data_IF_910845752397
#
_entry.id   IF_910845752397
#
_cell.length_a   1.000
_cell.length_b   1.000
_cell.length_c   1.000
_cell.angle_alpha   90.00
_cell.angle_beta   90.00
_cell.angle_gamma   90.00
#
_symmetry.space_group_name_H-M   'P 1'
#
loop_
_entity.id
_entity.type
_entity.pdbx_description
1 polymer ?
#
# COMPACT_ATOMS: atom_id res chain seq x y z
N UNK A 1 22.53 -22.69 -35.20
CA UNK A 1 22.65 -22.36 -33.74
C UNK A 1 22.06 -21.57 -33.04
N UNK A 2 20.52 -21.31 -33.10
CA UNK A 2 20.04 -19.96 -32.68
C UNK A 2 20.21 -20.22 -31.39
N UNK A 3 20.66 -19.14 -30.43
CA UNK A 3 20.89 -18.57 -29.31
C UNK A 3 19.15 -17.83 -28.96
N UNK A 4 18.41 -18.67 -28.15
CA UNK A 4 17.22 -18.01 -27.76
C UNK A 4 17.73 -16.57 -26.44
N UNK A 5 17.61 -16.10 -27.07
CA UNK A 5 17.63 -14.71 -25.73
C UNK A 5 16.59 -14.82 -24.73
N UNK A 6 16.77 -15.19 -23.38
CA UNK A 6 15.30 -15.39 -22.57
C UNK A 6 14.95 -14.03 -22.12
N UNK A 7 13.58 -14.04 -22.27
CA UNK A 7 13.08 -12.86 -21.45
C UNK A 7 13.84 -12.60 -20.45
N UNK A 8 14.63 -11.56 -20.07
CA UNK A 8 14.91 -10.60 -19.47
C UNK A 8 13.67 -9.50 -18.38
N UNK A 9 13.76 -10.57 -17.57
CA UNK A 9 12.18 -10.16 -16.29
C UNK A 9 12.50 -8.56 -16.27
N UNK A 10 11.09 -8.50 -16.69
CA UNK A 10 11.22 -7.00 -16.77
C UNK A 10 10.92 -6.45 -15.04
N UNK A 11 11.73 -5.35 -14.52
CA UNK A 11 11.56 -5.08 -13.39
C UNK A 11 9.75 -4.61 -12.61
N UNK A 12 9.64 -4.95 -11.63
CA UNK A 12 8.42 -4.79 -11.21
C UNK A 12 8.41 -2.97 -11.15
N UNK A 13 6.88 -2.59 -11.47
CA UNK A 13 7.02 -0.96 -11.04
C UNK A 13 5.86 -0.93 -10.46
N UNK A 14 6.27 0.02 -9.11
CA UNK A 14 5.21 0.18 -8.51
C UNK A 14 4.63 1.97 -8.80
N UNK A 15 3.30 1.71 -8.97
CA UNK A 15 2.74 3.34 -9.05
C UNK A 15 2.09 3.66 -7.91
N UNK A 16 2.55 4.81 -6.81
CA UNK A 16 1.87 5.25 -5.71
C UNK A 16 1.27 6.33 -6.24
N UNK A 17 0.05 6.83 -5.20
CA UNK A 17 -0.65 7.28 -4.93
C UNK A 17 -0.48 8.74 -3.58
N UNK A 18 0.99 8.66 -3.68
CA UNK A 18 1.05 9.99 -2.65
C UNK A 18 2.70 10.32 -2.72
N UNK A 19 2.34 12.09 -2.34
CA UNK A 19 3.74 12.46 -2.43
C UNK A 19 5.07 12.44 -2.48
N UNK A 20 5.62 11.17 -2.18
CA UNK A 20 6.94 10.80 -1.45
C UNK A 20 7.44 9.12 -2.03
N UNK A 21 7.79 9.15 -3.26
CA UNK A 21 8.77 8.04 -3.40
C UNK A 21 9.50 8.35 -2.16
N UNK A 22 9.78 7.47 -1.34
CA UNK A 22 10.87 7.68 -0.03
C UNK A 22 11.84 7.34 -0.68
N UNK A 23 12.77 8.93 -0.81
CA UNK A 23 14.10 8.45 -1.50
C UNK A 23 15.22 8.32 -0.56
N UNK A 24 15.06 8.26 0.33
CA UNK A 24 15.86 7.51 1.21
C UNK A 24 16.27 5.75 1.71
N UNK A 25 15.23 4.97 1.19
CA UNK A 25 15.71 3.45 1.96
C UNK A 25 16.22 2.57 0.58
N UNK A 26 17.40 2.80 0.10
CA UNK A 26 18.13 2.33 -0.73
C UNK A 26 18.07 0.76 -0.97
N UNK A 27 17.61 0.40 -0.28
CA UNK A 27 17.44 -1.65 0.01
C UNK A 27 16.22 -1.84 -0.26
N UNK A 28 15.53 -1.26 -0.35
CA UNK A 28 14.18 -1.85 -1.19
C UNK A 28 13.21 -1.72 -2.28
N UNK A 29 13.71 -0.68 -2.69
CA UNK A 29 12.61 -0.38 -4.39
C UNK A 29 14.07 0.28 -5.26
N UNK A 30 14.35 -0.92 -6.15
CA UNK A 30 14.96 -0.48 -7.41
C UNK A 30 14.82 0.92 -7.39
N UNK A 31 15.72 1.81 -8.20
CA UNK A 31 15.97 3.30 -8.49
C UNK A 31 15.15 3.36 -9.99
N UNK A 32 15.14 2.22 -10.71
CA UNK A 32 14.32 1.92 -12.22
C UNK A 32 12.79 1.81 -11.77
N UNK A 33 12.58 1.16 -11.03
CA UNK A 33 11.15 0.76 -10.59
C UNK A 33 9.91 1.74 -9.77
N UNK A 34 10.73 2.92 -9.83
CA UNK A 34 9.21 3.65 -9.43
C UNK A 34 8.77 4.45 -10.21
N UNK A 35 7.34 4.62 -10.47
CA UNK A 35 6.68 4.69 -11.45
C UNK A 35 5.40 6.12 -10.96
N UNK A 36 5.35 6.98 -11.17
CA UNK A 36 4.75 8.28 -11.90
C UNK A 36 3.51 8.41 -10.46
N UNK A 37 3.82 9.36 -9.26
CA UNK A 37 2.59 9.98 -8.35
C UNK A 37 1.50 10.29 -9.11
N UNK A 38 0.30 10.19 -9.50
CA UNK A 38 -0.80 10.47 -9.84
C UNK A 38 -1.82 11.82 -8.64
N UNK A 39 -1.54 13.12 -9.04
CA UNK A 39 -2.36 13.92 -8.34
C UNK A 39 -3.72 14.94 -8.50
N UNK A 40 -4.74 14.12 -7.75
CA UNK A 40 -6.13 14.89 -8.02
C UNK A 40 -5.93 16.42 -8.32
N UNK A 41 -6.74 16.32 -9.46
CA UNK A 41 -6.65 18.08 -10.11
C UNK A 41 -7.61 18.65 -9.34
N UNK A 42 -8.46 18.71 -8.63
CA UNK A 42 -9.54 18.80 -8.05
C UNK A 42 -9.15 19.28 -6.40
N UNK A 43 -8.43 19.31 -5.59
CA UNK A 43 -7.51 19.28 -4.68
C UNK A 43 -8.09 18.56 -3.89
N UNK A 44 -8.09 18.88 -2.58
CA UNK A 44 -7.84 17.76 -0.92
C UNK A 44 -9.93 17.50 -0.50
N UNK A 45 -10.85 18.30 -1.86
CA UNK A 45 -12.39 18.06 -1.55
C UNK A 45 -12.57 16.75 -2.25
N UNK A 46 -12.32 16.78 -3.22
CA UNK A 46 -12.25 15.80 -4.39
C UNK A 46 -11.35 14.70 -4.23
N UNK A 47 -10.00 14.75 -3.77
CA UNK A 47 -9.30 13.64 -4.10
C UNK A 47 -9.41 12.52 -3.45
N UNK A 48 -10.56 12.34 -2.70
CA UNK A 48 -10.74 11.31 -1.59
C UNK A 48 -11.71 10.64 -2.17
N UNK A 49 -12.91 11.05 -2.70
CA UNK A 49 -14.13 10.92 -3.36
C UNK A 49 -14.67 10.81 -4.33
N UNK A 50 -13.35 10.65 -5.78
CA UNK A 50 -13.43 10.16 -6.70
C UNK A 50 -12.85 9.08 -7.53
N UNK A 51 -13.91 8.25 -7.43
CA UNK A 51 -13.47 6.72 -7.34
C UNK A 51 -12.92 6.27 -9.47
N UNK A 52 -13.76 7.32 -9.78
CA UNK A 52 -14.01 7.01 -11.51
C UNK A 52 -12.26 8.10 -11.44
N UNK A 53 -11.61 8.28 -11.50
CA UNK A 53 -10.30 9.27 -11.69
C UNK A 53 -9.62 8.63 -11.16
N UNK A 54 -10.18 8.03 -9.68
CA UNK A 54 -8.94 6.75 -9.79
C UNK A 54 -8.63 5.35 -10.17
N UNK A 55 -9.87 5.06 -11.18
CA UNK A 55 -9.86 4.35 -11.85
C UNK A 55 -9.17 4.52 -13.09
N UNK A 56 -9.45 5.30 -13.94
CA UNK A 56 -8.84 6.05 -15.30
C UNK A 56 -7.42 6.04 -15.12
N UNK A 57 -6.69 6.50 -13.45
CA UNK A 57 -5.17 6.92 -13.05
C UNK A 57 -4.59 5.24 -13.07
N UNK A 58 -5.74 3.99 -12.78
CA UNK A 58 -4.96 2.85 -12.61
C UNK A 58 -4.59 2.24 -13.87
N UNK A 59 -5.48 2.36 -14.40
CA UNK A 59 -5.80 2.16 -15.81
C UNK A 59 -4.67 2.74 -16.71
N UNK A 60 -4.64 3.75 -16.84
CA UNK A 60 -2.85 4.82 -17.44
C UNK A 60 -1.66 3.90 -16.80
N UNK A 61 -1.77 4.33 -15.31
CA UNK A 61 -0.36 3.10 -15.31
C UNK A 61 0.08 2.07 -15.53
N UNK A 62 -1.23 1.53 -15.80
CA UNK A 62 -1.46 -0.36 -15.92
C UNK A 62 -0.55 0.11 -17.34
N UNK A 63 -1.43 0.66 -18.26
CA UNK A 63 -0.81 0.83 -19.88
C UNK A 63 0.19 0.95 -19.94
N UNK A 64 1.14 1.81 -18.88
CA UNK A 64 2.23 2.16 -18.86
C UNK A 64 3.49 1.01 -18.58
N UNK A 65 2.81 0.04 -18.42
CA UNK A 65 3.20 -0.85 -17.86
C UNK A 65 3.40 -1.29 -16.30
N UNK A 66 2.79 -0.26 -15.27
CA UNK A 66 2.71 -0.65 -14.16
C UNK A 66 2.18 -2.07 -13.94
N UNK A 67 2.61 -3.03 -12.80
CA UNK A 67 2.27 -4.32 -12.32
C UNK A 67 2.03 -4.56 -10.78
N UNK A 68 2.40 -3.15 -10.07
CA UNK A 68 1.14 -3.17 -8.84
C UNK A 68 0.54 -2.03 -8.63
N UNK A 69 -0.18 -2.15 -8.34
CA UNK A 69 -1.21 -0.44 -7.91
C UNK A 69 -1.30 -0.23 -6.01
N UNK A 70 -0.65 1.05 -5.89
CA UNK A 70 -1.02 0.94 -4.53
C UNK A 70 -2.25 1.99 -4.10
N UNK A 71 -3.31 1.64 -3.93
CA UNK A 71 -4.68 2.56 -3.91
C UNK A 71 -4.71 3.47 -2.95
N UNK A 72 -3.58 4.19 -1.97
CA UNK A 72 -4.01 5.42 -1.07
C UNK A 72 -4.58 6.23 -1.39
N UNK A 73 -5.72 6.50 -1.24
CA UNK A 73 -6.76 7.79 -1.25
C UNK A 73 -8.20 7.16 -1.04
N UNK A 74 -8.75 6.90 -0.33
CA UNK A 74 -10.01 6.79 0.08
C UNK A 74 -10.80 5.85 -0.94
N UNK A 75 -11.82 6.37 -1.26
CA UNK A 75 -12.86 6.15 -2.21
C UNK A 75 -12.56 6.26 -3.77
N UNK A 76 -11.82 7.16 -4.07
CA UNK A 76 -10.11 6.87 -5.19
C UNK A 76 -9.49 5.72 -5.57
N UNK A 77 -8.98 5.44 -4.28
CA UNK A 77 -7.69 4.42 -4.44
C UNK A 77 -8.73 3.08 -4.01
N UNK A 78 -9.92 3.07 -3.82
CA UNK A 78 -11.02 2.33 -4.19
C UNK A 78 -11.36 2.15 -5.57
N UNK A 79 -11.64 2.67 -6.38
CA UNK A 79 -11.75 3.14 -7.38
C UNK A 79 -10.66 2.08 -8.89
N UNK A 80 -9.15 2.64 -7.92
CA UNK A 80 -7.79 2.40 -8.72
C UNK A 80 -7.73 0.86 -8.34
N UNK A 81 -8.29 0.19 -7.10
CA UNK A 81 -7.80 -1.09 -6.73
C UNK A 81 -8.75 -1.72 -7.60
N UNK A 82 -10.33 -1.70 -7.90
CA UNK A 82 -11.47 -2.37 -8.51
C UNK A 82 -11.01 -2.70 -10.09
N UNK A 83 -10.41 -1.24 -10.55
CA UNK A 83 -9.78 -1.39 -12.02
C UNK A 83 -8.81 -2.07 -12.18
N UNK A 84 -7.97 -2.28 -10.99
CA UNK A 84 -6.65 -3.01 -11.21
C UNK A 84 -7.10 -4.77 -11.56
N UNK A 85 -8.09 -4.83 -10.20
CA UNK A 85 -8.92 -6.43 -10.39
C UNK A 85 -8.86 -6.89 -11.49
N UNK A 86 -9.55 -5.83 -12.84
CA UNK A 86 -10.35 -6.58 -13.79
C UNK A 86 -8.89 -6.84 -14.99
N UNK A 87 -7.60 -6.38 -14.46
CA UNK A 87 -6.01 -6.59 -15.10
C UNK A 87 -5.12 -7.68 -14.88
N UNK A 88 -5.69 -9.04 -15.79
CA UNK A 88 -5.15 -10.10 -14.99
C UNK A 88 -3.16 -9.48 -14.93
N UNK A 89 -2.68 -10.91 -13.77
CA UNK A 89 -1.27 -10.08 -14.04
C UNK A 89 -0.83 -8.79 -13.57
N UNK A 90 -1.62 -8.27 -12.89
CA UNK A 90 -1.41 -6.82 -12.17
C UNK A 90 -2.09 -7.02 -10.57
N UNK A 91 -0.80 -6.67 -9.97
CA UNK A 91 -1.44 -6.71 -8.23
C UNK A 91 -2.08 -5.72 -7.78
N UNK A 92 -2.17 -5.28 -6.91
CA UNK A 92 -2.83 -4.24 -5.84
C UNK A 92 -2.66 -4.17 -4.66
N UNK A 93 -2.10 -3.40 -3.58
CA UNK A 93 -1.63 -3.02 -2.08
C UNK A 93 -3.30 -1.78 -1.57
N UNK A 94 -3.86 -2.59 -0.96
CA UNK A 94 -4.92 -1.69 -0.07
C UNK A 94 -4.02 -0.67 1.05
N UNK A 95 -5.27 0.46 1.31
CA UNK A 95 -4.20 0.85 2.82
C UNK A 95 -5.59 1.05 3.66
N UNK A 96 -5.48 1.49 4.49
CA UNK A 96 -6.09 1.77 6.12
C UNK A 96 -6.84 0.51 6.93
N UNK A 97 -7.57 -0.46 6.05
CA UNK A 97 -8.14 -1.27 7.03
C UNK A 97 -7.68 -2.83 5.55
N UNK A 98 -8.31 -3.46 6.32
CA UNK A 98 -8.02 -5.05 5.21
C UNK A 98 -9.22 -5.13 4.29
N UNK A 99 -8.66 -4.19 2.99
CA UNK A 99 -9.49 -3.77 1.99
C UNK A 99 -10.04 -5.08 1.26
N UNK A 100 -9.35 -6.12 2.06
CA UNK A 100 -10.08 -7.73 1.21
C UNK A 100 -11.60 -8.33 1.42
N UNK A 101 -11.69 -7.46 3.02
CA UNK A 101 -12.96 -7.21 3.78
C UNK A 101 -13.59 -6.31 3.04
N UNK A 102 -13.45 -5.11 3.02
CA UNK A 102 -14.19 -3.63 2.79
C UNK A 102 -14.02 -3.35 1.08
N UNK A 103 -13.54 -4.26 0.33
CA UNK A 103 -13.83 -3.83 -0.90
C UNK A 103 -13.20 -5.07 -1.82
N UNK A 104 -14.70 -5.97 -1.05
CA UNK A 104 -14.11 -7.00 -2.42
C UNK A 104 -14.14 -7.33 -3.90
N UNK A 105 -14.44 -6.29 -4.17
CA UNK A 105 -14.19 -6.29 -6.36
C UNK A 105 -12.80 -6.15 -5.92
N UNK A 106 -11.60 -6.02 -5.03
CA UNK A 106 -10.51 -5.89 -5.44
C UNK A 106 -9.94 -7.31 -5.44
N UNK A 107 -10.39 -8.34 -4.73
CA UNK A 107 -9.47 -9.45 -3.69
C UNK A 107 -8.94 -10.13 -5.33
N UNK A 108 -9.38 -10.36 -6.29
CA UNK A 108 -8.54 -10.40 -7.38
C UNK A 108 -7.25 -10.31 -7.93
N UNK A 109 -7.05 -8.98 -7.04
CA UNK A 109 -5.45 -8.35 -7.19
C UNK A 109 -4.61 -8.14 -6.35
N UNK A 110 -5.51 -7.92 -4.78
CA UNK A 110 -5.21 -7.53 -3.80
C UNK A 110 -4.59 -8.48 -3.15
N UNK A 111 -2.97 -7.89 -2.60
CA UNK A 111 -1.91 -9.04 -1.95
C UNK A 111 -2.30 -8.72 -0.49
N UNK A 112 -2.43 -7.26 0.06
CA UNK A 112 -2.23 -7.13 1.24
C UNK A 112 -3.03 -5.52 1.49
N UNK A 113 -3.17 -4.93 2.59
CA UNK A 113 -3.38 -3.82 2.94
C UNK A 113 -2.50 -2.95 4.08
N UNK A 114 -1.74 -1.57 3.51
CA UNK A 114 -1.38 -1.40 4.83
C UNK A 114 -2.13 -0.52 5.77
N UNK A 115 -2.60 -1.18 6.81
CA UNK A 115 -3.63 -0.90 7.75
C UNK A 115 -2.87 0.53 8.82
N UNK A 116 -3.86 1.38 9.07
CA UNK A 116 -3.91 2.15 10.50
C UNK A 116 -5.21 0.85 11.45
N UNK A 117 -4.52 0.73 12.52
CA UNK A 117 -5.02 -0.25 13.77
C UNK A 117 -5.81 0.32 14.22
N UNK A 118 -6.63 1.25 14.19
CA UNK A 118 -7.28 2.03 14.68
C UNK A 118 -8.14 1.71 15.77
N UNK A 119 -9.15 0.30 15.62
CA UNK A 119 -9.35 -0.02 16.94
C UNK A 119 -9.05 -0.02 18.06
N UNK A 120 -7.07 -1.01 18.44
CA UNK A 120 -6.31 -1.17 19.15
C UNK A 120 -6.40 0.09 20.13
N UNK A 121 -6.21 1.49 18.94
CA UNK A 121 -5.80 2.56 19.21
C UNK A 121 -7.36 3.41 19.53
N UNK A 122 -8.15 3.41 19.76
CA UNK A 122 -9.60 3.71 20.31
C UNK A 122 -9.62 2.97 21.67
N UNK A 123 -9.75 1.57 21.66
CA UNK A 123 -9.93 1.06 22.63
C UNK A 123 -8.55 1.36 24.22
N UNK A 124 -7.70 1.68 23.68
CA UNK A 124 -6.33 2.29 24.21
C UNK A 124 -6.53 3.60 25.13
N UNK A 125 -7.20 4.14 24.16
CA UNK A 125 -7.44 5.81 24.70
C UNK A 125 -9.00 5.43 25.64
N UNK A 126 -9.94 4.78 25.41
CA UNK A 126 -11.20 4.92 26.18
C UNK A 126 -10.56 3.93 27.75
N UNK A 127 -10.13 2.97 27.46
CA UNK A 127 -9.21 2.23 28.73
C UNK A 127 -8.82 3.40 29.86
N UNK A 128 -7.78 4.73 29.10
CA UNK A 128 -6.67 5.91 29.95
C UNK A 128 -7.74 6.69 29.81
N UNK A 129 -8.91 6.59 29.17
CA UNK A 129 -10.46 7.77 30.03
C UNK A 129 -10.78 7.40 30.93
N UNK A 130 -10.83 5.86 31.38
CA UNK A 130 -11.83 5.53 32.06
C UNK A 130 -10.40 5.07 33.56
N UNK A 131 -9.86 5.43 33.10
CA UNK A 131 -8.60 5.40 34.60
C UNK A 131 -8.01 7.04 35.01
N UNK A 132 -8.58 7.75 34.19
CA UNK A 132 -8.33 9.48 34.37
C UNK A 132 -6.97 9.63 33.51
N UNK A 133 -5.99 8.70 32.51
CA UNK A 133 -5.01 8.92 32.15
C UNK A 133 -4.98 9.33 30.76
N UNK A 134 -6.02 9.60 30.17
CA UNK A 134 -6.14 10.35 29.08
C UNK A 134 -5.25 11.41 28.53
N UNK A 135 -4.77 11.01 26.90
CA UNK A 135 -3.25 11.31 27.05
C UNK A 135 -3.86 13.23 26.21
N UNK A 136 -2.59 14.00 26.27
CA UNK A 136 -2.96 15.25 25.65
C UNK A 136 -2.05 15.29 24.34
N UNK A 137 -2.89 15.98 23.84
CA UNK A 137 -1.93 16.39 21.81
C UNK A 137 -2.27 15.43 21.36
N UNK A 138 -1.59 15.30 20.55
CA UNK A 138 -1.40 13.88 19.32
C UNK A 138 -1.28 12.44 19.84
N UNK A 139 -1.98 11.17 19.53
CA UNK A 139 -2.39 10.22 19.90
C UNK A 139 -1.44 9.46 18.48
N UNK A 140 -0.51 8.67 18.61
CA UNK A 140 0.15 7.69 17.66
C UNK A 140 0.24 6.42 17.97
N UNK A 141 -0.94 6.64 17.06
CA UNK A 141 -1.50 4.75 17.00
C UNK A 141 -0.33 3.67 16.02
N UNK A 142 -1.12 2.43 16.34
CA UNK A 142 -0.28 1.52 15.69
C UNK A 142 -0.29 1.08 13.91
N UNK A 143 0.41 0.47 13.09
CA UNK A 143 -0.04 0.14 12.00
C UNK A 143 0.60 -0.96 11.75
N UNK A 144 0.34 -1.76 10.24
CA UNK A 144 0.56 -3.10 10.13
C UNK A 144 0.25 -3.26 8.91
N UNK A 145 0.17 -4.50 8.33
CA UNK A 145 -0.37 -5.62 7.08
C UNK A 145 -1.22 -5.69 7.57
N UNK A 146 -2.57 -6.00 6.26
CA UNK A 146 -3.42 -7.06 6.56
C UNK A 146 -2.62 -8.78 5.78
N UNK A 147 -3.59 -9.63 6.16
CA UNK A 147 -2.94 -11.34 5.46
C UNK A 147 -3.04 -10.88 4.05
N UNK A 148 -2.22 -11.90 3.82
CA UNK A 148 -2.48 -12.11 2.05
C UNK A 148 -3.29 -12.66 1.59
N UNK A 149 -3.86 -13.38 2.72
CA UNK A 149 -5.21 -14.52 2.39
C UNK A 149 -4.81 -15.33 0.75
N UNK A 150 -5.89 -15.20 -0.33
CA UNK A 150 -5.80 -16.30 -1.52
C UNK A 150 -4.07 -16.50 -1.88
N UNK A 151 -3.40 -14.86 -1.54
CA UNK A 151 -1.91 -15.01 -2.30
C UNK A 151 -1.02 -15.63 -0.98
N UNK A 152 -1.72 -15.77 0.01
CA UNK A 152 0.23 -16.34 1.04
C UNK A 152 0.75 -17.18 0.62
N UNK A 153 0.07 -18.34 0.14
CA UNK A 153 0.61 -19.06 -0.77
C UNK A 153 1.79 -18.60 -1.91
N UNK A 154 1.86 -17.72 -2.99
CA UNK A 154 2.23 -17.28 -3.92
C UNK A 154 3.53 -16.24 -2.90
N UNK A 155 3.45 -15.67 -2.11
CA UNK A 155 4.07 -15.08 -1.47
C UNK A 155 5.54 -15.90 -0.83
N UNK A 156 6.87 -15.69 -1.63
CA UNK A 156 8.26 -16.76 -1.17
C UNK A 156 8.20 -16.30 0.27
N UNK A 157 9.11 -17.25 1.05
CA UNK A 157 9.05 -17.64 2.48
C UNK A 157 10.32 -15.87 2.80
N UNK A 158 11.24 -15.91 1.77
CA UNK A 158 12.19 -14.96 1.68
C UNK A 158 11.37 -13.36 1.92
N UNK A 159 10.77 -13.40 1.51
CA UNK A 159 10.00 -11.76 1.26
C UNK A 159 9.03 -11.82 2.31
N UNK A 160 8.46 -12.78 3.50
CA UNK A 160 7.34 -12.98 4.57
C UNK A 160 8.79 -12.86 5.83
N UNK A 161 9.66 -13.44 5.56
CA UNK A 161 10.87 -12.94 6.78
C UNK A 161 11.66 -11.69 6.76
N UNK A 162 12.13 -10.92 5.26
CA UNK A 162 11.95 -9.76 4.97
C UNK A 162 10.95 -8.72 5.47
N UNK A 163 9.87 -8.74 5.34
CA UNK A 163 8.51 -8.07 5.75
C UNK A 163 8.52 -7.77 7.19
N UNK A 164 9.24 -9.48 8.03
CA UNK A 164 8.81 -9.43 9.31
C UNK A 164 9.82 -8.70 9.80
N UNK A 165 11.12 -8.71 9.17
CA UNK A 165 12.03 -7.88 9.75
C UNK A 165 11.89 -6.94 10.18
N UNK A 166 11.47 -6.66 8.75
CA UNK A 166 11.42 -4.68 8.93
C UNK A 166 10.10 -4.29 9.36
N UNK A 167 8.93 -4.60 9.79
CA UNK A 167 8.25 -4.52 11.04
C UNK A 167 9.00 -4.58 12.28
N UNK A 168 9.48 -5.46 12.67
CA UNK A 168 10.15 -5.60 13.70
C UNK A 168 11.07 -4.37 14.10
N UNK A 169 11.99 -3.86 13.01
CA UNK A 169 12.69 -2.69 12.92
C UNK A 169 12.08 -1.53 12.67
N UNK A 170 10.77 -1.39 12.04
CA UNK A 170 10.22 -0.19 12.45
C UNK A 170 9.65 0.01 14.12
N UNK A 171 9.20 -1.28 14.70
CA UNK A 171 8.85 -1.30 16.28
C UNK A 171 9.42 -0.85 16.90
N UNK A 172 10.51 -1.07 16.94
CA UNK A 172 12.11 -0.88 18.01
C UNK A 172 13.10 0.26 17.47
N UNK A 173 12.29 1.09 16.57
CA UNK A 173 13.14 2.47 16.12
C UNK A 173 14.63 1.72 15.36
N UNK A 174 14.99 0.49 15.12
CA UNK A 174 16.22 0.40 14.41
C UNK A 174 16.22 0.56 12.83
N UNK A 175 14.94 0.93 12.37
CA UNK A 175 14.69 1.36 11.05
C UNK A 175 13.89 2.66 11.37
N UNK A 176 14.32 3.42 10.33
CA UNK A 176 13.60 4.84 10.59
C UNK A 176 12.51 4.99 9.22
N UNK A 177 11.11 5.59 9.34
CA UNK A 177 10.51 5.93 8.08
C UNK A 177 10.77 7.14 7.78
N UNK A 178 12.11 8.29 8.09
CA UNK A 178 12.34 9.16 7.93
C UNK A 178 10.86 10.65 8.18
N UNK A 179 10.33 9.73 8.46
CA UNK A 179 9.21 10.50 8.70
C UNK A 179 9.35 11.39 10.21
N UNK A 180 9.38 12.86 9.98
CA UNK A 180 9.50 13.36 11.63
C UNK A 180 7.80 14.08 12.34
N UNK A 181 6.69 13.23 12.98
CA UNK A 181 5.68 13.92 12.84
C UNK A 181 5.87 15.49 13.68
#
# INVERSE_FOLDING_TARGET
>A
MGGGAEPKSRPSRLAFHHRQCLHETETFVSKDSCLTEYYHPGGLDTAFTDPKWGADQAKLAIDQGADVIFGAGGKTGNGALIETAANKGVYCIGVDTDQWETVPEARPCLISSAMKLITPGVFDLISKAKEGNFPSGNYVGEVGLAPFHDFDAQIPAEVKAKIAEIDKGLRDGSISTGYNP
#
